data_IF_726672298639
#
_entry.id   IF_726672298639
#
_cell.length_a   1.000
_cell.length_b   1.000
_cell.length_c   1.000
_cell.angle_alpha   90.00
_cell.angle_beta   90.00
_cell.angle_gamma   90.00
#
_symmetry.space_group_name_H-M   'P 1'
#
loop_
_entity.id
_entity.type
_entity.pdbx_description
1 polymer ?
#
# COMPACT_ATOMS: atom_id res chain seq x y z
N UNK A 1 8.14 15.25 -23.56
CA UNK A 1 6.96 14.33 -22.55
C UNK A 1 7.35 13.33 -21.32
N UNK A 2 7.18 14.57 -20.16
CA UNK A 2 7.14 13.73 -19.02
C UNK A 2 5.94 12.68 -18.76
N UNK A 3 6.07 11.35 -18.77
CA UNK A 3 5.57 10.15 -18.57
C UNK A 3 5.18 10.27 -17.26
N UNK A 4 4.34 10.50 -16.56
CA UNK A 4 3.92 10.85 -15.23
C UNK A 4 3.81 9.05 -14.91
N UNK A 5 4.74 8.76 -13.96
CA UNK A 5 5.12 7.40 -13.37
C UNK A 5 4.07 7.16 -12.84
N UNK A 6 3.09 6.40 -13.06
CA UNK A 6 1.73 6.02 -12.19
C UNK A 6 2.33 5.12 -11.13
N UNK A 7 1.65 5.77 -9.94
CA UNK A 7 2.25 5.26 -8.27
C UNK A 7 1.61 4.08 -8.28
N UNK A 8 1.79 3.09 -7.16
CA UNK A 8 0.70 2.08 -6.38
C UNK A 8 1.20 2.58 -5.03
N UNK A 9 0.07 2.41 -4.08
CA UNK A 9 0.28 2.67 -2.89
C UNK A 9 0.20 1.42 -2.51
N UNK A 10 1.05 0.51 -1.49
CA UNK A 10 1.30 -0.38 -0.81
C UNK A 10 1.01 -0.74 0.55
N UNK A 11 0.36 -0.67 1.40
CA UNK A 11 0.44 -0.88 2.68
C UNK A 11 0.95 -2.51 3.45
N UNK A 12 2.02 -2.81 3.94
CA UNK A 12 2.31 -4.14 4.56
C UNK A 12 3.49 -4.07 5.39
N UNK A 13 3.94 -5.15 6.10
CA UNK A 13 5.25 -4.83 6.82
C UNK A 13 6.57 -4.75 5.98
N UNK A 14 7.13 -4.53 7.13
CA UNK A 14 8.58 -3.93 6.73
C UNK A 14 9.99 -4.51 7.78
N UNK A 15 11.03 -4.47 7.72
CA UNK A 15 12.23 -4.69 8.25
C UNK A 15 12.22 -3.26 8.86
N UNK A 16 12.12 -2.07 7.76
CA UNK A 16 12.62 -0.84 8.32
C UNK A 16 11.76 -0.08 8.22
N UNK A 17 11.66 1.34 8.64
CA UNK A 17 11.08 2.53 8.80
C UNK A 17 10.19 2.57 9.47
N UNK A 18 9.96 4.06 9.79
CA UNK A 18 8.97 4.74 11.07
C UNK A 18 7.44 4.22 10.60
N UNK A 19 6.56 3.57 11.22
CA UNK A 19 4.98 4.23 11.02
C UNK A 19 4.62 5.08 10.71
N UNK A 20 3.51 4.73 10.20
CA UNK A 20 2.05 5.85 9.63
C UNK A 20 2.77 7.11 9.21
N UNK A 21 4.05 6.99 8.17
CA UNK A 21 4.78 8.27 6.87
C UNK A 21 4.62 7.44 5.62
N UNK A 22 4.82 7.85 4.55
CA UNK A 22 4.89 7.57 3.40
C UNK A 22 6.21 7.49 3.12
N UNK A 23 6.69 6.34 2.34
CA UNK A 23 7.76 5.79 1.56
C UNK A 23 7.53 6.31 0.25
N UNK A 24 8.43 6.80 -0.70
CA UNK A 24 8.28 7.26 -1.91
C UNK A 24 9.62 6.37 -2.74
N UNK A 25 9.29 4.99 -3.24
CA UNK A 25 10.38 4.55 -3.76
C UNK A 25 10.26 4.38 -5.38
N UNK A 26 11.06 4.69 -6.24
CA UNK A 26 11.39 4.73 -7.68
C UNK A 26 12.61 3.88 -8.11
N UNK A 27 13.13 3.23 -6.94
CA UNK A 27 13.75 2.05 -7.85
C UNK A 27 14.58 1.00 -6.41
N UNK A 28 14.75 0.13 -6.39
CA UNK A 28 15.19 -1.27 -5.71
C UNK A 28 15.97 -0.54 -4.74
N UNK A 29 16.71 0.14 -4.81
CA UNK A 29 17.96 0.46 -4.09
C UNK A 29 16.95 1.64 -3.11
N UNK A 30 16.38 2.73 -3.24
CA UNK A 30 15.43 3.28 -2.21
C UNK A 30 14.61 2.59 -1.81
N UNK A 31 13.94 1.55 -2.20
CA UNK A 31 12.95 0.75 -1.47
C UNK A 31 13.87 -0.27 -0.50
N UNK A 32 14.79 -0.50 -0.67
CA UNK A 32 15.88 -1.41 0.33
C UNK A 32 16.24 -0.37 1.33
N UNK A 33 16.79 0.63 1.01
CA UNK A 33 17.43 1.84 1.85
C UNK A 33 16.36 2.34 2.82
N UNK A 34 14.80 2.29 2.77
CA UNK A 34 14.09 2.75 3.16
C UNK A 34 13.70 1.68 4.22
N UNK A 35 13.32 0.87 3.53
CA UNK A 35 12.36 -0.45 3.91
C UNK A 35 13.14 -1.70 4.60
N UNK A 36 14.53 -1.77 3.77
CA UNK A 36 15.06 -3.43 4.46
C UNK A 36 14.52 -4.59 3.62
N UNK A 37 14.92 -5.94 4.37
CA UNK A 37 14.65 -6.83 3.78
C UNK A 37 12.98 -7.16 3.59
N UNK A 38 12.41 -8.03 2.78
CA UNK A 38 11.09 -8.77 3.19
C UNK A 38 11.37 -9.57 4.34
N UNK A 39 9.77 -9.28 4.99
CA UNK A 39 9.49 -10.43 6.13
C UNK A 39 9.01 -11.38 5.58
N UNK A 40 9.12 -12.79 5.94
CA UNK A 40 9.41 -14.12 5.68
C UNK A 40 6.97 -14.60 5.41
N UNK A 41 6.52 -13.34 6.31
CA UNK A 41 4.85 -13.92 6.02
C UNK A 41 3.78 -12.65 5.30
N UNK A 42 5.03 -12.11 4.72
CA UNK A 42 4.39 -10.65 3.95
C UNK A 42 4.48 -10.87 2.91
N UNK A 43 3.84 -10.38 2.06
CA UNK A 43 3.44 -10.35 0.18
C UNK A 43 4.13 -8.87 -0.25
N UNK A 44 3.89 -7.71 0.37
CA UNK A 44 4.30 -6.04 0.34
C UNK A 44 5.80 -6.14 -0.60
N UNK A 45 6.35 -6.24 0.11
CA UNK A 45 7.76 -6.24 -0.03
C UNK A 45 8.41 -6.56 -1.46
N UNK A 46 7.44 -8.01 -1.54
CA UNK A 46 8.12 -8.89 -3.04
C UNK A 46 6.74 -8.26 -4.09
N UNK A 47 5.36 -7.78 -3.90
CA UNK A 47 4.90 -7.05 -4.53
C UNK A 47 5.71 -5.65 -5.30
N UNK A 48 6.40 -5.15 -4.40
CA UNK A 48 6.91 -3.62 -4.30
C UNK A 48 8.09 -3.82 -5.64
N UNK A 49 8.66 -4.95 -5.43
CA UNK A 49 9.93 -4.94 -5.85
C UNK A 49 9.39 -5.75 -7.64
N UNK A 50 8.33 -6.02 -7.71
CA UNK A 50 7.59 -6.69 -8.98
C UNK A 50 6.94 -5.14 -9.53
N UNK A 51 6.63 -4.22 -8.96
CA UNK A 51 5.90 -3.01 -9.17
C UNK A 51 6.88 -2.37 -10.43
N UNK A 52 8.05 -2.14 -9.42
CA UNK A 52 8.78 -1.57 -9.37
C UNK A 52 10.00 -1.62 -11.16
N UNK A 53 10.11 -3.16 -11.10
CA UNK A 53 10.51 -3.71 -12.03
C UNK A 53 9.45 -3.35 -13.38
N UNK A 54 8.23 -3.38 -13.21
CA UNK A 54 6.70 -2.94 -14.13
C UNK A 54 7.26 -1.73 -14.52
N UNK A 55 7.83 -0.89 -13.83
CA UNK A 55 8.16 0.64 -14.39
C UNK A 55 7.04 1.62 -13.31
N UNK A 56 6.28 0.62 -12.09
CA UNK A 56 5.80 2.01 -11.45
C UNK A 56 6.38 2.53 -10.28
N UNK A 57 6.08 3.79 -9.93
CA UNK A 57 6.69 4.61 -8.98
C UNK A 57 5.63 3.72 -7.54
N UNK A 58 6.37 4.06 -6.22
CA UNK A 58 5.84 3.15 -4.77
C UNK A 58 5.90 4.07 -3.73
N UNK A 59 4.40 4.49 -3.46
CA UNK A 59 3.95 4.86 -2.00
C UNK A 59 4.24 3.92 -1.36
N UNK A 60 4.86 3.44 -0.18
CA UNK A 60 4.96 2.45 1.17
C UNK A 60 4.57 3.06 1.93
N UNK A 61 3.57 2.44 2.55
CA UNK A 61 3.17 2.65 4.51
C UNK A 61 3.39 1.44 4.93
N UNK A 62 4.46 1.38 5.59
CA UNK A 62 4.74 0.36 6.69
C UNK A 62 3.55 0.21 8.03
N UNK A 63 3.06 -0.96 8.12
CA UNK A 63 1.83 -1.24 9.32
C UNK A 63 3.02 -2.77 10.01
N UNK A 64 2.69 -2.24 11.31
CA UNK A 64 3.04 -3.00 12.47
C UNK A 64 2.86 -4.69 12.03
N UNK A 65 1.42 -4.75 12.06
CA UNK A 65 0.93 -6.25 11.83
C UNK A 65 -0.10 -6.33 10.38
N UNK A 66 0.22 -6.76 9.01
CA UNK A 66 -0.12 -7.00 8.21
C UNK A 66 -1.29 -7.49 8.52
N UNK A 67 -2.67 -6.91 8.06
CA UNK A 67 -4.08 -7.93 8.38
C UNK A 67 -4.56 -7.37 9.77
N UNK A 68 -3.16 -6.72 10.66
CA UNK A 68 -4.08 -6.59 12.06
C UNK A 68 -3.73 -4.89 12.67
N UNK A 69 -2.95 -4.41 11.81
CA UNK A 69 -2.63 -2.87 12.67
C UNK A 69 -3.24 -1.82 12.40
N UNK A 70 -4.64 -1.72 12.46
CA UNK A 70 -5.48 -0.91 11.80
C UNK A 70 -5.43 0.64 11.84
N UNK A 71 -4.41 1.13 12.80
CA UNK A 71 -4.29 2.78 12.98
C UNK A 71 -3.46 2.80 11.91
N UNK A 72 -2.35 1.91 11.91
CA UNK A 72 -0.90 2.19 10.49
C UNK A 72 -1.98 2.44 9.32
N UNK A 73 -2.98 1.31 8.76
CA UNK A 73 -4.11 1.36 7.41
C UNK A 73 -4.70 2.64 7.73
N UNK A 74 -5.15 2.88 8.47
CA UNK A 74 -6.20 4.15 8.54
C UNK A 74 -5.74 5.44 8.37
N UNK A 75 -4.51 5.77 9.15
CA UNK A 75 -3.56 6.81 8.87
C UNK A 75 -2.82 6.91 7.24
N UNK A 76 -2.17 5.85 7.08
CA UNK A 76 -2.09 6.19 5.52
C UNK A 76 -3.51 6.25 4.59
N UNK A 77 -3.92 6.16 4.92
CA UNK A 77 -5.27 5.89 3.93
C UNK A 77 -5.97 7.28 3.89
N UNK A 78 -5.89 7.71 5.24
CA UNK A 78 -6.08 9.37 5.63
C UNK A 78 -5.03 10.56 4.55
N UNK A 79 -3.86 10.16 4.74
CA UNK A 79 -3.06 10.90 4.24
C UNK A 79 -3.38 10.86 2.30
N UNK A 80 -3.81 9.55 2.14
CA UNK A 80 -3.95 9.31 0.48
C UNK A 80 -5.11 10.01 0.13
N UNK A 81 -5.92 10.30 1.21
CA UNK A 81 -7.44 11.15 0.77
C UNK A 81 -6.83 12.30 0.99
N UNK A 82 -5.85 13.02 1.42
CA UNK A 82 -5.65 14.06 1.58
C UNK A 82 -4.71 14.47 0.79
N UNK A 83 -3.54 13.62 -0.04
CA UNK A 83 -3.02 14.24 -1.13
C UNK A 83 -2.60 13.82 -2.44
N UNK A 84 -4.61 13.36 -2.83
CA UNK A 84 -5.14 12.78 -3.83
C UNK A 84 -4.61 13.84 -5.44
N UNK A 85 -4.67 15.06 -5.16
CA UNK A 85 -4.38 15.86 -5.97
C UNK A 85 -3.27 16.09 -6.60
N UNK A 86 -1.77 15.89 -5.98
CA UNK A 86 -0.67 15.87 -5.64
C UNK A 86 0.37 14.67 -6.07
N UNK A 87 -0.86 13.22 -6.12
CA UNK A 87 -0.07 11.77 -6.04
C UNK A 87 -0.86 10.90 -6.62
N UNK A 88 -1.08 11.05 -7.80
CA UNK A 88 -1.73 10.35 -8.83
C UNK A 88 -1.49 8.66 -8.44
N UNK A 89 -2.41 8.21 -8.20
CA UNK A 89 -2.33 6.49 -8.12
C UNK A 89 -2.84 5.92 -9.03
N UNK A 90 -2.73 4.36 -9.48
CA UNK A 90 -3.69 3.65 -10.00
C UNK A 90 -3.77 2.35 -9.42
N UNK A 91 -3.31 2.56 -8.12
CA UNK A 91 -3.32 1.38 -6.99
C UNK A 91 -3.45 1.13 -6.09
N UNK A 92 -4.44 0.71 -5.17
CA UNK A 92 -3.92 1.02 -3.66
C UNK A 92 -4.31 -0.59 -3.17
N UNK A 93 -3.08 -1.20 -2.70
CA UNK A 93 -3.23 -2.75 -2.07
C UNK A 93 -3.21 -2.94 -0.43
N UNK A 94 -3.84 -3.98 -0.13
CA UNK A 94 -4.04 -3.88 1.40
C UNK A 94 -4.34 -5.38 2.02
N UNK A 95 -3.10 -6.08 1.31
CA UNK A 95 -3.22 -7.32 1.85
C UNK A 95 -3.28 -7.80 2.85
N UNK A 96 -3.53 -8.68 3.73
CA UNK A 96 -4.22 -9.87 4.66
C UNK A 96 -5.13 -9.02 5.62
N UNK A 97 -5.95 -8.40 4.73
CA UNK A 97 -7.30 -7.57 5.08
C UNK A 97 -8.35 -7.56 5.05
N UNK A 98 -9.41 -8.31 5.63
CA UNK A 98 -10.60 -8.78 5.72
C UNK A 98 -11.49 -8.17 6.66
N UNK A 99 -10.61 -6.43 7.44
CA UNK A 99 -11.75 -5.59 8.32
C UNK A 99 -12.57 -4.72 7.36
N UNK A 100 -13.93 -4.81 7.83
CA UNK A 100 -14.51 -3.50 7.21
C UNK A 100 -14.21 -2.11 6.72
N UNK A 101 -13.78 -1.87 8.11
CA UNK A 101 -13.30 -0.03 8.36
C UNK A 101 -12.44 -0.18 7.98
N UNK A 102 -11.29 -0.66 7.57
CA UNK A 102 -10.01 -0.83 6.80
C UNK A 102 -10.95 -0.85 5.31
N UNK A 103 -11.28 -1.78 4.53
CA UNK A 103 -11.62 -1.84 3.72
C UNK A 103 -12.70 -0.69 2.83
N UNK A 104 -13.85 -0.27 3.54
CA UNK A 104 -14.60 0.87 3.48
C UNK A 104 -13.57 2.26 3.39
N UNK A 105 -12.68 2.34 4.07
CA UNK A 105 -11.05 3.62 3.79
C UNK A 105 -10.88 3.16 2.48
N UNK A 106 -10.46 2.02 2.67
CA UNK A 106 -9.58 1.92 1.60
C UNK A 106 -10.23 2.24 -0.24
N UNK A 107 -11.66 1.57 0.21
CA UNK A 107 -12.71 1.64 -1.08
C UNK A 107 -12.95 3.45 -0.94
N UNK A 108 -13.04 4.20 -0.12
CA UNK A 108 -12.72 5.86 -0.23
C UNK A 108 -11.62 6.54 -0.72
N UNK A 109 -10.76 5.94 -0.34
CA UNK A 109 -9.07 6.45 -0.80
C UNK A 109 -9.11 6.28 -2.25
N UNK A 110 -9.65 4.90 -3.01
CA UNK A 110 -9.59 4.78 -4.36
C UNK A 110 -10.90 5.48 -5.13
N UNK A 111 -11.55 6.08 -4.34
CA UNK A 111 -12.89 6.90 -5.47
C UNK A 111 -11.78 8.28 -5.65
N UNK A 112 -11.11 8.41 -3.98
CA UNK A 112 -10.63 10.16 -4.10
C UNK A 112 -9.40 10.19 -5.75
N UNK A 113 -9.00 8.62 -5.68
CA UNK A 113 -7.81 8.85 -7.08
C UNK A 113 -8.32 8.40 -8.03
N UNK A 114 -9.45 7.96 -8.11
CA UNK A 114 -10.33 7.24 -9.67
C UNK A 114 -9.21 5.99 -9.73
N UNK A 115 -8.79 5.08 -8.77
CA UNK A 115 -7.81 4.20 -9.01
C UNK A 115 -8.39 2.68 -8.50
N UNK A 116 -7.56 1.75 -8.95
CA UNK A 116 -8.26 0.44 -8.04
C UNK A 116 -7.52 -0.35 -7.13
N UNK A 117 -8.39 -0.95 -6.37
CA UNK A 117 -8.06 -1.94 -4.81
C UNK A 117 -7.91 -3.18 -5.08
N UNK A 118 -6.73 -3.75 -4.60
CA UNK A 118 -5.70 -5.06 -5.39
C UNK A 118 -6.28 -5.64 -3.76
N UNK A 119 -7.11 -6.72 -3.65
CA UNK A 119 -7.15 -7.24 -2.41
C UNK A 119 -6.98 -8.84 -2.55
N UNK A 120 -6.74 -9.42 -1.43
CA UNK A 120 -6.30 -11.65 -2.29
C UNK A 120 -7.49 -11.72 -1.76
N UNK A 121 -7.77 -12.95 -2.69
CA UNK A 121 -9.03 -14.13 -2.26
C UNK A 121 -9.48 -14.41 -1.04
N UNK A 122 -8.44 -14.67 -0.18
CA UNK A 122 -8.63 -15.33 1.20
C UNK A 122 -9.54 -13.89 1.74
N UNK A 123 -9.11 -12.79 1.82
CA UNK A 123 -9.26 -11.38 2.47
C UNK A 123 -10.44 -11.07 1.91
N UNK A 124 -10.86 -11.16 0.47
CA UNK A 124 -12.51 -11.37 0.14
C UNK A 124 -13.21 -12.39 0.96
N UNK A 125 -12.85 -13.20 0.89
CA UNK A 125 -13.83 -13.94 1.58
C UNK A 125 -13.93 -13.75 3.29
N UNK A 126 -12.92 -13.43 3.81
CA UNK A 126 -12.92 -12.85 5.36
C UNK A 126 -13.87 -11.97 5.15
N UNK A 127 -13.90 -10.64 4.81
CA UNK A 127 -15.10 -9.91 4.39
C UNK A 127 -16.22 -9.63 4.48
N UNK A 128 -16.53 -10.92 3.41
CA UNK A 128 -17.97 -11.83 3.25
C UNK A 128 -18.22 -12.43 4.82
N UNK A 129 -17.39 -12.96 5.18
CA UNK A 129 -17.90 -14.31 5.95
C UNK A 129 -17.57 -13.89 7.80
N UNK A 130 -17.15 -12.69 7.93
CA UNK A 130 -16.43 -12.40 9.23
C UNK A 130 -17.38 -10.45 9.70
#
# INVERSE_FOLDING_TARGET
>A
MFVMLKKIAIFGEAEKGMFQQPYLCESLSKLFDNLGNPVEKSSSIAFAIQSLLSHYGIVYFRVHEEGFSKKDYMKGLQYLEESNEHMPLSLITIFGVGDKEIITAARKACKSHNCYMLIQEKDLYDYYTH
#
